data_IF_962020928274
#
_entry.id   IF_962020928274
#
_cell.length_a   1.000
_cell.length_b   1.000
_cell.length_c   1.000
_cell.angle_alpha   90.00
_cell.angle_beta   90.00
_cell.angle_gamma   90.00
#
_symmetry.space_group_name_H-M   'P 1'
#
loop_
_entity.id
_entity.type
_entity.pdbx_description
1 polymer ?
#
# COMPACT_ATOMS: atom_id res chain seq x y z
N UNK A 1 15.34 -30.13 -22.22
CA UNK A 1 16.36 -29.22 -22.34
C UNK A 1 15.96 -27.83 -23.18
N UNK A 2 16.03 -26.89 -22.53
CA UNK A 2 15.48 -25.02 -22.79
C UNK A 2 16.77 -24.39 -23.26
N UNK A 3 16.65 -24.10 -24.79
CA UNK A 3 17.59 -23.57 -25.10
C UNK A 3 17.88 -21.88 -24.24
N UNK A 4 18.77 -21.43 -24.22
CA UNK A 4 18.93 -20.01 -23.72
C UNK A 4 19.42 -19.32 -24.91
N UNK A 5 19.02 -17.78 -25.20
CA UNK A 5 19.88 -17.27 -25.73
C UNK A 5 20.64 -16.65 -25.29
N UNK A 6 21.63 -16.08 -26.09
CA UNK A 6 23.23 -15.30 -25.82
C UNK A 6 22.65 -13.80 -24.95
N UNK A 7 21.67 -13.59 -24.95
CA UNK A 7 21.07 -12.16 -24.17
C UNK A 7 20.65 -12.96 -22.65
N UNK A 8 20.31 -13.95 -22.87
CA UNK A 8 19.26 -14.28 -21.32
C UNK A 8 20.57 -15.19 -20.40
N UNK A 9 21.68 -15.69 -21.48
CA UNK A 9 23.56 -16.20 -20.82
C UNK A 9 23.93 -14.94 -19.73
N UNK A 10 24.02 -13.82 -20.58
CA UNK A 10 24.49 -12.47 -20.11
C UNK A 10 24.23 -12.01 -18.72
N UNK A 11 22.52 -12.80 -18.46
CA UNK A 11 21.83 -12.72 -17.16
C UNK A 11 21.86 -13.63 -16.55
N UNK A 12 22.10 -15.19 -16.60
CA UNK A 12 21.93 -16.14 -16.00
C UNK A 12 23.70 -16.98 -15.28
N UNK A 13 24.19 -16.41 -16.24
CA UNK A 13 25.80 -16.58 -15.58
C UNK A 13 26.38 -15.72 -14.48
N UNK A 14 25.72 -14.85 -13.88
CA UNK A 14 25.92 -14.35 -12.61
C UNK A 14 25.21 -15.26 -11.56
N UNK A 15 24.69 -16.11 -11.51
CA UNK A 15 23.87 -16.90 -10.87
C UNK A 15 25.21 -17.69 -10.09
N UNK A 16 24.82 -18.52 -9.21
CA UNK A 16 25.84 -19.18 -8.09
C UNK A 16 26.24 -20.31 -8.69
N UNK A 17 27.47 -20.62 -8.32
CA UNK A 17 28.35 -21.95 -8.90
C UNK A 17 27.31 -23.42 -8.43
N UNK A 18 26.01 -23.41 -7.65
CA UNK A 18 25.15 -24.48 -7.70
C UNK A 18 24.29 -24.44 -9.21
N UNK A 19 23.90 -23.48 -9.24
CA UNK A 19 23.29 -23.36 -11.02
C UNK A 19 23.85 -23.77 -11.67
N UNK A 20 25.23 -23.34 -12.04
CA UNK A 20 26.33 -23.90 -12.76
C UNK A 20 26.16 -25.40 -13.16
N UNK A 21 25.97 -25.73 -12.09
CA UNK A 21 26.29 -27.22 -12.59
C UNK A 21 24.77 -27.85 -13.15
N UNK A 22 23.70 -27.46 -12.99
CA UNK A 22 22.24 -27.93 -13.73
C UNK A 22 22.56 -27.22 -15.03
N UNK A 23 23.51 -26.70 -15.41
CA UNK A 23 23.93 -26.25 -17.42
C UNK A 23 24.59 -27.12 -17.77
N UNK A 24 24.41 -27.39 -19.07
CA UNK A 24 25.02 -28.11 -19.54
C UNK A 24 25.33 -26.98 -20.72
N UNK A 25 26.62 -26.99 -21.06
CA UNK A 25 27.15 -25.68 -22.03
C UNK A 25 27.97 -26.36 -23.55
N UNK A 26 27.02 -26.10 -24.13
CA UNK A 26 27.95 -26.91 -25.68
C UNK A 26 28.41 -25.89 -26.25
N UNK A 27 29.73 -25.65 -26.06
CA UNK A 27 30.78 -24.71 -27.03
C UNK A 27 30.52 -25.27 -28.59
N UNK A 28 30.12 -24.81 -28.97
CA UNK A 28 29.74 -25.29 -30.95
C UNK A 28 29.64 -24.10 -31.47
N UNK A 29 29.97 -23.33 -31.29
CA UNK A 29 30.06 -21.84 -32.01
C UNK A 29 28.70 -21.00 -32.12
N UNK A 30 27.48 -21.52 -31.76
CA UNK A 30 26.27 -20.91 -31.88
C UNK A 30 25.79 -20.84 -29.94
N UNK A 31 25.99 -20.42 -29.05
CA UNK A 31 25.76 -19.55 -28.08
C UNK A 31 24.47 -20.48 -27.35
N UNK A 32 24.49 -21.75 -27.29
CA UNK A 32 22.98 -22.15 -26.89
C UNK A 32 23.42 -23.12 -25.57
N UNK A 33 22.73 -22.60 -24.43
CA UNK A 33 22.85 -23.69 -23.29
C UNK A 33 21.88 -24.10 -22.82
N UNK A 34 22.07 -25.81 -22.68
CA UNK A 34 20.84 -25.94 -22.05
C UNK A 34 20.75 -26.47 -20.76
N UNK A 35 19.25 -25.99 -20.17
CA UNK A 35 19.30 -26.62 -18.62
C UNK A 35 18.03 -27.42 -18.89
N UNK A 36 18.01 -28.54 -17.91
CA UNK A 36 17.10 -29.29 -17.32
C UNK A 36 16.11 -28.63 -16.19
N UNK A 37 15.02 -28.12 -16.74
CA UNK A 37 14.41 -27.22 -15.86
C UNK A 37 13.49 -28.12 -15.04
N UNK A 38 13.77 -29.46 -14.71
CA UNK A 38 13.04 -30.22 -13.71
C UNK A 38 13.75 -29.84 -12.44
N UNK A 39 15.40 -29.42 -11.89
CA UNK A 39 16.35 -29.92 -11.26
C UNK A 39 16.78 -28.72 -10.18
N UNK A 40 16.02 -27.33 -10.72
CA UNK A 40 17.01 -26.55 -10.17
C UNK A 40 16.36 -25.89 -8.90
N UNK A 41 17.00 -26.04 -7.85
CA UNK A 41 16.52 -25.83 -6.01
C UNK A 41 16.65 -24.36 -5.97
N UNK A 42 15.37 -23.89 -5.29
CA UNK A 42 15.21 -22.44 -5.22
C UNK A 42 16.55 -21.70 -4.11
N UNK A 43 17.34 -22.15 -3.97
CA UNK A 43 18.47 -21.47 -3.16
C UNK A 43 19.40 -20.74 -4.25
N UNK A 44 19.22 -21.52 -5.71
CA UNK A 44 20.10 -21.15 -6.55
C UNK A 44 20.39 -19.99 -6.94
N UNK A 45 18.69 -18.88 -7.01
CA UNK A 45 18.83 -17.99 -6.85
C UNK A 45 19.39 -16.90 -6.34
N UNK A 46 19.77 -17.30 -5.64
CA UNK A 46 20.70 -16.15 -4.41
C UNK A 46 22.15 -16.34 -4.82
N UNK A 47 21.88 -14.85 -5.53
CA UNK A 47 23.38 -14.53 -5.50
C UNK A 47 24.16 -14.54 -4.52
N UNK A 48 24.81 -14.92 -3.79
CA UNK A 48 25.50 -15.42 -2.26
C UNK A 48 27.03 -14.71 -3.35
N UNK A 49 27.77 -13.34 -3.57
CA UNK A 49 29.04 -13.01 -3.47
C UNK A 49 29.97 -14.22 -2.75
N UNK A 50 30.75 -14.96 -3.97
CA UNK A 50 31.78 -15.44 -3.22
C UNK A 50 32.89 -14.35 -3.46
N UNK A 51 33.16 -13.92 -2.09
CA UNK A 51 34.18 -13.67 -1.72
C UNK A 51 35.70 -13.69 -2.56
N UNK A 52 35.95 -13.42 -3.30
CA UNK A 52 37.13 -13.96 -3.72
C UNK A 52 37.71 -12.24 -3.67
N UNK A 53 38.76 -13.11 -2.46
CA UNK A 53 39.57 -11.67 -2.29
C UNK A 53 40.66 -11.06 -3.47
N UNK A 54 40.14 -10.58 -4.11
CA UNK A 54 40.91 -9.57 -4.77
C UNK A 54 40.97 -8.06 -4.52
N UNK A 55 41.89 -7.75 -3.79
CA UNK A 55 42.27 -6.39 -3.91
C UNK A 55 42.35 -5.39 -4.84
N UNK A 56 41.08 -5.39 -5.39
CA UNK A 56 41.02 -4.20 -6.52
C UNK A 56 39.43 -3.45 -5.90
N UNK A 57 39.90 -2.08 -5.20
CA UNK A 57 39.08 -0.91 -4.61
C UNK A 57 37.92 -1.61 -5.55
N UNK A 58 36.95 -1.83 -5.84
CA UNK A 58 36.18 -1.25 -6.41
C UNK A 58 34.88 0.09 -6.18
N UNK A 59 35.71 0.86 -6.96
CA UNK A 59 34.66 2.05 -6.95
C UNK A 59 33.56 1.86 -6.84
N UNK A 60 32.83 2.42 -6.16
CA UNK A 60 31.53 1.99 -5.66
C UNK A 60 30.93 2.94 -7.03
N UNK A 61 30.06 1.88 -7.62
CA UNK A 61 29.35 2.62 -8.64
C UNK A 61 28.83 4.03 -8.49
N UNK A 62 29.49 5.39 -9.19
CA UNK A 62 29.24 6.57 -9.27
C UNK A 62 27.77 6.78 -8.82
N UNK A 63 26.85 7.15 -7.45
CA UNK A 63 25.35 7.50 -7.33
C UNK A 63 25.49 8.37 -8.37
N UNK A 64 24.50 8.04 -9.46
CA UNK A 64 23.81 9.37 -10.34
C UNK A 64 22.36 10.13 -9.94
N UNK A 65 22.63 11.19 -9.20
CA UNK A 65 21.97 11.60 -8.80
C UNK A 65 20.46 12.07 -9.67
N UNK A 66 21.23 12.69 -10.69
CA UNK A 66 20.36 13.08 -11.59
C UNK A 66 19.08 11.73 -12.35
N UNK A 67 20.09 10.75 -12.98
CA UNK A 67 19.88 9.67 -13.55
C UNK A 67 18.36 9.03 -11.58
N UNK A 68 19.05 8.34 -10.55
CA UNK A 68 17.97 8.48 -9.30
C UNK A 68 16.43 9.36 -9.36
N UNK A 69 16.65 10.36 -9.46
CA UNK A 69 15.92 11.39 -9.58
C UNK A 69 14.56 11.10 -10.87
N UNK A 70 15.24 11.34 -11.77
CA UNK A 70 14.10 10.81 -13.08
C UNK A 70 13.85 9.02 -13.09
N UNK A 71 14.36 8.54 -12.41
CA UNK A 71 13.48 7.22 -12.79
C UNK A 71 12.84 6.35 -11.07
N UNK A 72 13.07 7.71 -10.32
CA UNK A 72 12.67 7.23 -8.96
C UNK A 72 10.85 7.04 -9.17
N UNK A 73 10.43 8.05 -9.87
CA UNK A 73 8.87 8.01 -10.27
C UNK A 73 8.38 6.88 -10.79
N UNK A 74 8.82 5.88 -10.93
CA UNK A 74 8.79 4.20 -11.62
C UNK A 74 8.55 3.01 -10.83
N UNK A 75 9.82 3.90 -9.21
CA UNK A 75 9.84 2.81 -8.32
C UNK A 75 8.25 3.05 -7.63
N UNK A 76 7.90 2.02 -6.57
CA UNK A 76 6.40 2.28 -5.96
C UNK A 76 7.60 3.32 -4.32
N UNK A 77 6.42 4.30 -4.09
CA UNK A 77 7.17 5.08 -3.11
C UNK A 77 7.24 4.07 -1.94
N UNK A 78 6.60 3.28 -1.74
CA UNK A 78 6.91 2.48 0.23
C UNK A 78 8.22 1.69 0.21
N UNK A 79 8.20 1.14 -1.50
CA UNK A 79 9.62 0.64 -1.52
C UNK A 79 11.06 1.37 -1.60
N UNK A 80 10.97 2.57 -2.27
CA UNK A 80 11.51 3.26 -2.44
C UNK A 80 11.89 3.83 -0.97
N UNK A 81 10.93 4.66 0.03
CA UNK A 81 11.16 4.96 1.16
C UNK A 81 11.86 3.88 2.45
N UNK A 82 11.22 2.31 1.85
CA UNK A 82 12.09 1.63 2.93
C UNK A 82 13.86 1.39 2.42
N UNK A 83 13.91 1.63 1.33
CA UNK A 83 15.23 1.24 0.68
C UNK A 83 15.84 2.39 1.80
N UNK A 84 15.45 3.92 1.24
CA UNK A 84 16.14 5.05 1.93
C UNK A 84 16.06 4.83 3.41
N UNK A 85 15.53 4.24 4.01
CA UNK A 85 15.61 3.91 5.82
C UNK A 85 16.60 2.85 5.73
N UNK A 86 17.36 2.24 5.05
CA UNK A 86 18.16 1.18 5.31
C UNK A 86 17.94 0.15 4.70
N UNK A 87 16.45 -0.54 4.60
CA UNK A 87 16.31 -2.08 4.23
C UNK A 87 17.16 -2.65 2.96
N UNK A 88 17.66 -3.22 3.40
CA UNK A 88 18.96 -3.76 2.09
C UNK A 88 18.24 -4.96 0.76
N UNK A 89 16.91 -5.44 1.53
CA UNK A 89 16.11 -6.62 0.89
C UNK A 89 14.67 -6.56 1.23
N UNK A 90 14.09 -6.03 0.78
CA UNK A 90 12.63 -5.99 0.49
C UNK A 90 11.88 -7.28 0.48
N UNK A 91 12.61 -8.16 -0.01
CA UNK A 91 11.90 -9.53 0.28
C UNK A 91 11.95 -10.62 1.51
N UNK A 92 12.99 -10.51 2.32
CA UNK A 92 13.02 -10.48 3.80
C UNK A 92 12.35 -9.70 4.93
N UNK A 93 11.37 -8.31 4.08
CA UNK A 93 10.71 -7.45 5.04
C UNK A 93 9.64 -7.59 4.88
N UNK A 94 8.90 -8.32 5.55
CA UNK A 94 7.69 -8.37 5.33
C UNK A 94 6.71 -8.24 6.13
N UNK A 95 5.64 -7.10 6.26
CA UNK A 95 5.21 -6.78 7.69
C UNK A 95 3.22 -7.24 7.73
N UNK A 96 2.68 -7.44 8.68
CA UNK A 96 1.35 -7.95 8.92
C UNK A 96 0.54 -6.44 9.02
N UNK A 97 -0.20 -5.86 7.99
CA UNK A 97 -0.75 -4.59 8.68
C UNK A 97 -1.85 -4.48 8.04
N UNK A 98 -3.08 -3.71 8.70
CA UNK A 98 -3.82 -3.03 8.08
C UNK A 98 -3.79 -2.04 7.16
N UNK A 99 -4.50 -2.42 5.90
CA UNK A 99 -4.49 -1.52 4.14
C UNK A 99 -5.93 -1.35 4.60
N UNK A 100 -6.26 -0.33 3.53
CA UNK A 100 -7.54 -0.11 2.80
C UNK A 100 -7.12 0.54 0.97
N UNK A 101 -8.01 -0.71 0.52
CA UNK A 101 -7.35 -0.72 -0.97
C UNK A 101 -8.52 0.26 -1.80
N UNK A 102 -8.16 0.68 -3.09
CA UNK A 102 -8.80 1.54 -3.45
C UNK A 102 -8.52 1.13 -5.00
N UNK A 103 -9.80 0.41 -5.55
CA UNK A 103 -9.82 -0.02 -6.87
C UNK A 103 -10.81 0.86 -7.73
N UNK A 104 -9.95 1.58 -8.74
CA UNK A 104 -10.87 2.27 -9.52
C UNK A 104 -11.01 2.13 -10.89
N UNK A 105 -11.78 1.82 -11.73
CA UNK A 105 -12.02 1.36 -13.08
C UNK A 105 -12.89 2.38 -14.03
N UNK A 106 -11.99 2.59 -14.78
CA UNK A 106 -11.99 3.48 -16.16
C UNK A 106 -12.82 2.32 -17.43
N UNK A 107 -14.19 2.37 -16.59
CA UNK A 107 -14.88 1.38 -17.82
C UNK A 107 -14.88 2.22 -19.33
N UNK A 108 -15.35 3.21 -19.54
CA UNK A 108 -15.47 3.50 -20.37
C UNK A 108 -13.84 3.24 -21.90
N UNK A 109 -12.61 3.12 -21.23
CA UNK A 109 -11.38 3.31 -22.02
C UNK A 109 -11.04 2.33 -22.14
N UNK A 110 -11.05 2.05 -23.87
CA UNK A 110 -10.35 0.76 -24.33
C UNK A 110 -9.23 0.52 -25.21
N UNK A 111 -8.47 2.11 -25.22
CA UNK A 111 -7.38 2.18 -25.72
C UNK A 111 -7.64 2.00 -26.86
N UNK A 112 -8.24 1.91 -28.19
CA UNK A 112 -8.38 2.03 -29.00
C UNK A 112 -8.04 3.24 -30.29
N UNK A 113 -7.80 4.17 -29.49
CA UNK A 113 -7.51 5.27 -30.11
C UNK A 113 -6.55 6.34 -28.98
N UNK A 114 -6.62 7.62 -29.78
CA UNK A 114 -5.25 8.60 -28.95
C UNK A 114 -6.43 9.39 -27.72
N UNK A 115 -7.77 9.39 -27.43
CA UNK A 115 -8.27 9.53 -27.15
C UNK A 115 -8.82 9.43 -25.36
N UNK A 116 -8.52 7.86 -25.38
CA UNK A 116 -8.45 6.83 -24.33
C UNK A 116 -7.09 6.82 -23.44
N UNK A 117 -6.02 7.25 -24.16
CA UNK A 117 -4.77 8.06 -23.88
C UNK A 117 -4.89 9.36 -22.56
N UNK A 118 -5.28 9.78 -23.36
CA UNK A 118 -5.42 11.38 -23.13
C UNK A 118 -6.61 11.32 -22.18
N UNK A 119 -7.78 10.80 -22.14
CA UNK A 119 -8.41 10.52 -20.64
C UNK A 119 -8.06 9.94 -19.75
N UNK A 120 -7.00 8.96 -19.82
CA UNK A 120 -7.11 8.04 -18.86
C UNK A 120 -5.41 8.92 -18.32
N UNK A 121 -4.86 9.55 -18.66
CA UNK A 121 -3.85 10.68 -18.04
C UNK A 121 -4.50 11.76 -17.22
N UNK A 122 -5.78 12.24 -18.37
CA UNK A 122 -6.19 13.08 -17.32
C UNK A 122 -7.17 12.74 -15.88
N UNK A 123 -7.90 11.37 -15.93
CA UNK A 123 -7.72 10.54 -14.89
C UNK A 123 -7.15 10.26 -14.02
N UNK A 124 -5.80 9.87 -14.51
CA UNK A 124 -4.85 9.08 -13.34
C UNK A 124 -4.19 10.89 -12.53
N UNK A 125 -3.97 11.59 -13.30
CA UNK A 125 -3.59 12.84 -12.82
C UNK A 125 -4.27 13.47 -12.16
N UNK A 126 -5.64 13.55 -12.07
CA UNK A 126 -6.69 14.11 -11.29
C UNK A 126 -6.67 12.26 -10.00
N UNK A 127 -6.78 11.57 -9.93
CA UNK A 127 -6.49 11.31 -8.96
C UNK A 127 -5.09 10.69 -7.91
N UNK A 128 -4.06 10.86 -8.38
CA UNK A 128 -2.42 11.51 -8.24
C UNK A 128 -2.53 12.50 -7.42
N UNK A 129 -3.18 13.94 -7.85
CA UNK A 129 -3.76 15.38 -6.87
C UNK A 129 -4.00 14.98 -5.46
N UNK A 130 -5.43 14.11 -5.52
CA UNK A 130 -6.09 13.42 -3.90
C UNK A 130 -5.35 12.96 -3.51
N UNK A 131 -4.71 11.75 -3.62
CA UNK A 131 -3.35 10.74 -3.59
C UNK A 131 -2.35 11.65 -2.42
N UNK A 132 -1.77 12.99 -2.83
CA UNK A 132 -0.98 13.78 -2.58
C UNK A 132 -1.27 14.30 -1.12
N UNK A 133 -2.74 14.81 -1.25
CA UNK A 133 -3.16 15.52 -0.01
C UNK A 133 -4.02 14.46 0.89
N UNK A 134 -4.23 13.30 0.64
CA UNK A 134 -5.05 12.28 1.64
C UNK A 134 -3.60 11.07 1.70
N UNK A 135 -2.40 11.22 1.24
CA UNK A 135 -1.45 10.41 1.86
C UNK A 135 -1.97 9.17 1.57
N UNK A 136 -2.02 9.20 0.26
CA UNK A 136 -2.39 7.82 0.01
C UNK A 136 -1.04 7.61 -1.05
N UNK A 137 -1.22 6.06 -1.48
CA UNK A 137 -0.08 5.54 -2.68
C UNK A 137 -0.75 4.80 -3.85
N UNK A 138 -0.50 5.56 -5.04
CA UNK A 138 -0.37 4.52 -6.18
C UNK A 138 -0.01 3.76 -6.51
N UNK A 139 -0.67 2.47 -6.32
CA UNK A 139 0.22 1.07 -6.85
C UNK A 139 0.48 1.31 -8.51
N UNK A 140 -0.39 0.96 -9.07
CA UNK A 140 0.03 0.72 -10.79
C UNK A 140 -1.21 1.28 -11.66
N UNK A 141 -1.52 1.42 -13.09
CA UNK A 141 -2.38 1.49 -13.50
C UNK A 141 -2.25 0.33 -14.38
N UNK A 142 -3.06 -0.70 -14.41
CA UNK A 142 -3.43 -1.82 -14.89
C UNK A 142 -4.34 -1.53 -15.93
N UNK A 143 -4.25 -2.59 -17.20
CA UNK A 143 -5.38 -3.07 -18.04
C UNK A 143 -5.28 -4.18 -18.81
N UNK A 144 -6.31 -4.95 -18.14
CA UNK A 144 -6.26 -6.29 -18.34
C UNK A 144 -7.73 -7.11 -18.73
N UNK A 145 -8.11 -7.86 -18.20
CA UNK A 145 -9.28 -8.67 -18.60
C UNK A 145 -10.73 -7.83 -18.15
N UNK A 146 -10.16 -7.03 -16.99
CA UNK A 146 -11.23 -6.06 -16.08
C UNK A 146 -11.06 -4.34 -16.67
N UNK A 147 -10.11 -4.24 -17.79
CA UNK A 147 -10.07 -3.12 -18.37
C UNK A 147 -9.32 -2.14 -17.90
N UNK A 148 -9.06 -0.72 -18.30
CA UNK A 148 -8.44 0.30 -17.49
C UNK A 148 -8.61 0.53 -16.28
N UNK A 149 -7.52 -0.08 -15.16
CA UNK A 149 -7.90 0.26 -13.10
C UNK A 149 -6.77 0.64 -12.94
N UNK A 150 -7.07 1.81 -11.81
CA UNK A 150 -6.12 2.39 -10.82
C UNK A 150 -6.34 1.65 -9.45
N UNK A 151 -5.34 1.00 -8.98
CA UNK A 151 -4.71 0.35 -8.09
C UNK A 151 -4.17 1.55 -6.68
N UNK A 152 -5.01 1.64 -5.86
CA UNK A 152 -4.73 2.61 -4.80
C UNK A 152 -4.51 2.02 -3.44
N UNK A 153 -3.87 2.25 -2.53
CA UNK A 153 -3.64 1.59 -1.12
C UNK A 153 -3.55 3.22 -0.10
N UNK A 154 -3.66 2.92 1.21
CA UNK A 154 -3.98 3.65 2.27
C UNK A 154 -3.28 3.24 3.40
N UNK A 155 -2.63 3.37 4.44
CA UNK A 155 -1.95 2.69 5.21
C UNK A 155 -0.65 1.67 4.70
N UNK A 156 -0.33 2.49 4.04
CA UNK A 156 1.46 1.35 3.48
C UNK A 156 2.13 3.25 3.93
N UNK A 157 3.98 2.36 4.19
CA UNK A 157 4.58 3.87 4.19
C UNK A 157 5.05 4.27 2.73
N UNK A 158 5.53 5.44 3.27
CA UNK A 158 5.39 6.48 4.33
C UNK A 158 4.20 7.06 4.70
N UNK A 159 3.32 6.77 4.33
CA UNK A 159 1.69 7.14 4.74
C UNK A 159 0.91 6.37 5.32
N UNK A 160 1.20 6.57 6.71
CA UNK A 160 0.27 5.53 7.37
C UNK A 160 -0.35 5.72 8.82
N UNK A 161 -2.14 6.28 9.34
CA UNK A 161 -2.91 6.36 9.85
C UNK A 161 -3.82 6.00 10.47
N UNK A 162 -4.48 5.88 11.74
CA UNK A 162 -5.03 5.65 12.06
C UNK A 162 -6.60 5.41 11.51
N UNK A 163 -6.86 6.15 10.58
CA UNK A 163 -8.12 6.79 9.88
C UNK A 163 -8.01 6.21 8.44
N UNK A 164 -6.96 5.58 7.82
CA UNK A 164 -6.68 5.20 6.60
C UNK A 164 -8.09 4.36 5.92
N UNK A 165 -8.53 3.95 6.74
CA UNK A 165 -9.90 3.37 5.82
C UNK A 165 -11.15 4.81 5.35
N UNK A 166 -10.96 6.15 6.09
CA UNK A 166 -11.41 6.76 6.13
C UNK A 166 -10.93 8.11 5.04
N UNK A 167 -9.83 8.27 5.47
CA UNK A 167 -9.18 8.77 3.65
C UNK A 167 -9.49 8.03 2.46
N UNK A 168 -9.49 6.53 2.25
CA UNK A 168 -9.57 6.00 1.67
C UNK A 168 -11.10 6.15 1.13
N UNK A 169 -12.12 6.28 1.83
CA UNK A 169 -13.56 6.91 1.75
C UNK A 169 -13.24 8.12 0.86
N UNK A 170 -13.13 9.30 1.85
CA UNK A 170 -12.62 10.34 1.34
C UNK A 170 -12.05 10.76 -0.34
N UNK A 171 -10.80 9.65 -0.21
CA UNK A 171 -9.98 9.80 -1.83
C UNK A 171 -11.44 9.47 -2.78
N UNK A 172 -11.87 8.73 -2.66
CA UNK A 172 -12.87 7.48 -3.05
C UNK A 172 -13.91 8.41 -3.37
N UNK A 173 -14.75 9.43 -2.65
CA UNK A 173 -15.60 10.32 -2.94
C UNK A 173 -15.16 11.13 -3.96
N UNK A 174 -13.93 12.09 -3.93
CA UNK A 174 -13.25 12.82 -4.53
C UNK A 174 -13.16 12.61 -5.77
N UNK A 175 -12.78 11.12 -5.65
CA UNK A 175 -12.05 11.09 -7.41
C UNK A 175 -13.83 10.45 -7.76
N UNK A 176 -14.45 9.81 -7.32
CA UNK A 176 -15.78 9.76 -8.07
C UNK A 176 -16.46 11.54 -8.90
N UNK A 177 -16.72 12.31 -7.88
CA UNK A 177 -16.35 13.52 -7.95
C UNK A 177 -16.04 14.59 -9.28
N UNK A 178 -14.65 14.12 -9.13
CA UNK A 178 -13.72 14.28 -10.31
C UNK A 178 -13.91 13.81 -11.59
N UNK A 179 -14.15 12.23 -11.43
CA UNK A 179 -13.90 11.40 -12.11
C UNK A 179 -15.74 11.99 -13.38
N UNK A 180 -16.87 12.36 -12.63
CA UNK A 180 -17.51 12.19 -13.32
C UNK A 180 -17.85 13.44 -14.60
N UNK A 181 -16.45 14.45 -14.16
CA UNK A 181 -16.52 15.71 -15.09
C UNK A 181 -15.35 15.10 -16.33
N UNK A 182 -14.71 13.94 -16.30
CA UNK A 182 -13.98 13.49 -17.28
C UNK A 182 -14.52 12.03 -17.94
N UNK A 183 -15.40 11.51 -17.13
CA UNK A 183 -15.80 9.92 -17.92
C UNK A 183 -16.70 10.09 -17.27
N UNK A 184 -18.24 9.20 -18.32
CA UNK A 184 -19.59 8.64 -18.02
C UNK A 184 -18.72 7.99 -17.51
N UNK A 185 -18.47 6.93 -17.51
CA UNK A 185 -18.41 5.46 -16.86
C UNK A 185 -17.64 5.25 -16.00
N UNK A 186 -17.28 4.86 -15.17
CA UNK A 186 -16.07 4.38 -14.27
C UNK A 186 -17.32 3.98 -12.48
N UNK A 187 -16.35 2.60 -12.19
CA UNK A 187 -16.70 2.13 -10.93
C UNK A 187 -15.82 2.12 -9.84
N UNK A 188 -15.88 2.18 -8.44
CA UNK A 188 -14.98 2.22 -7.41
C UNK A 188 -15.44 0.98 -6.11
N UNK A 189 -14.05 0.04 -6.03
CA UNK A 189 -14.71 -0.81 -5.06
C UNK A 189 -13.47 -0.38 -3.86
N UNK A 190 -13.66 -0.65 -2.80
CA UNK A 190 -12.83 0.04 -1.54
C UNK A 190 -13.19 -1.01 -0.20
N UNK A 191 -12.05 -1.47 0.20
CA UNK A 191 -12.10 -2.72 1.17
C UNK A 191 -10.74 -2.74 2.00
N UNK A 192 -11.36 -2.77 2.99
CA UNK A 192 -10.07 -2.60 4.47
C UNK A 192 -10.08 -3.67 5.08
N UNK A 193 -8.72 -4.23 5.19
CA UNK A 193 -8.18 -5.47 6.07
C UNK A 193 -7.13 -5.69 7.01
N UNK A 194 -6.63 -6.77 7.62
CA UNK A 194 -5.30 -6.89 7.27
C UNK A 194 -4.89 -7.65 6.13
N UNK A 195 -3.23 -7.33 5.81
CA UNK A 195 -2.59 -8.06 4.72
C UNK A 195 -1.23 -8.04 4.89
N UNK A 196 -0.52 -8.47 3.94
CA UNK A 196 0.69 -8.80 3.98
C UNK A 196 1.33 -7.58 2.97
N UNK A 197 2.54 -6.89 3.33
CA UNK A 197 3.11 -6.07 2.96
C UNK A 197 4.60 -6.24 2.83
N UNK A 198 5.27 -6.33 1.63
CA UNK A 198 6.68 -6.69 1.69
C UNK A 198 7.14 -6.66 -0.47
N UNK A 199 8.53 -7.22 -0.29
CA UNK A 199 8.56 -7.73 -1.58
C UNK A 199 8.47 -8.78 -1.63
N UNK A 200 7.67 -9.18 -2.86
CA UNK A 200 7.54 -10.42 -3.47
C UNK A 200 8.43 -10.60 -4.86
N UNK A 201 9.29 -11.85 -5.14
CA UNK A 201 10.10 -11.97 -6.36
C UNK A 201 11.59 -12.65 -5.84
N UNK A 202 12.44 -12.24 -6.26
CA UNK A 202 13.71 -12.52 -6.32
C UNK A 202 14.76 -10.96 -5.98
N UNK A 203 16.16 -11.49 -6.04
CA UNK A 203 17.28 -10.55 -6.28
C UNK A 203 17.54 -10.04 -7.18
N UNK A 204 16.77 -10.30 -8.53
CA UNK A 204 16.72 -9.57 -9.74
C UNK A 204 15.71 -8.63 -9.97
N UNK A 205 14.40 -9.18 -9.95
CA UNK A 205 13.16 -8.32 -10.00
C UNK A 205 12.57 -9.30 -8.61
N UNK A 206 12.12 -8.05 -7.89
CA UNK A 206 11.28 -8.26 -6.84
C UNK A 206 10.07 -6.62 -7.34
N UNK A 207 8.98 -6.93 -6.62
CA UNK A 207 7.90 -5.88 -6.64
C UNK A 207 7.39 -5.59 -5.05
N UNK A 208 7.19 -4.61 -4.54
CA UNK A 208 6.76 -4.14 -3.65
C UNK A 208 4.98 -4.09 -3.40
N UNK A 209 4.53 -5.27 -2.49
CA UNK A 209 2.95 -5.16 -3.00
C UNK A 209 2.59 -5.84 -1.64
N UNK A 210 0.89 -5.49 -1.58
CA UNK A 210 0.31 -5.57 -0.64
C UNK A 210 -0.26 -6.79 -1.21
N UNK A 211 -0.48 -7.90 -0.27
CA UNK A 211 -1.54 -9.30 -0.47
C UNK A 211 -2.28 -9.61 0.44
N UNK A 212 -3.74 -9.05 0.53
CA UNK A 212 -4.64 -9.93 1.36
C UNK A 212 -5.78 -10.34 0.86
N UNK A 213 -7.05 -10.75 1.90
CA UNK A 213 -8.67 -10.85 1.25
C UNK A 213 -9.02 -9.53 0.85
N UNK A 214 -9.03 -8.54 1.64
CA UNK A 214 -9.23 -7.26 1.56
C UNK A 214 -8.86 -6.16 -0.07
N UNK A 215 -7.90 -6.53 -0.62
CA UNK A 215 -7.10 -6.04 -1.61
C UNK A 215 -8.32 -6.66 -2.81
N UNK A 216 -8.55 -8.39 -3.28
CA UNK A 216 -9.22 -9.41 -3.62
C UNK A 216 -10.92 -8.41 -3.46
N UNK A 217 -11.33 -8.50 -2.48
CA UNK A 217 -12.67 -7.93 -1.78
C UNK A 217 -12.84 -6.51 -2.91
N UNK A 218 -11.94 -5.43 -2.91
CA UNK A 218 -12.03 -4.11 -2.93
C UNK A 218 -12.24 -4.25 -4.48
N UNK A 219 -11.51 -5.47 -5.40
CA UNK A 219 -11.35 -4.96 -6.80
C UNK A 219 -12.81 -5.81 -7.37
N UNK A 220 -13.36 -7.32 -6.83
CA UNK A 220 -14.62 -7.68 -6.96
C UNK A 220 -15.91 -6.36 -6.45
N UNK A 221 -15.60 -5.75 -5.35
CA UNK A 221 -16.58 -4.45 -5.22
C UNK A 221 -16.74 -3.70 -6.66
N UNK A 222 -15.42 -3.30 -6.96
CA UNK A 222 -15.67 -2.39 -7.93
C UNK A 222 -16.07 -3.12 -9.47
N UNK A 223 -15.80 -4.26 -9.41
CA UNK A 223 -16.62 -5.00 -10.67
C UNK A 223 -18.11 -4.89 -10.46
N UNK A 224 -18.57 -5.06 -9.21
CA UNK A 224 -20.28 -4.68 -9.14
C UNK A 224 -20.48 -3.76 -8.75
N UNK A 225 -20.21 -2.40 -8.94
CA UNK A 225 -20.26 -1.41 -7.96
C UNK A 225 -21.12 -0.68 -9.63
N UNK A 226 -21.96 -0.22 -9.29
CA UNK A 226 -23.12 0.34 -10.27
C UNK A 226 -22.14 1.87 -10.77
N UNK A 227 -22.62 2.15 -12.56
CA UNK A 227 -21.74 3.29 -13.33
C UNK A 227 -21.76 4.57 -12.33
N UNK A 228 -20.43 4.80 -12.33
CA UNK A 228 -20.33 6.35 -11.16
C UNK A 228 -20.44 6.46 -9.59
N UNK A 229 -20.60 4.86 -9.14
CA UNK A 229 -20.91 4.65 -7.68
C UNK A 229 -19.76 3.88 -6.87
N UNK A 230 -19.24 3.86 -5.49
CA UNK A 230 -18.23 3.61 -4.74
C UNK A 230 -19.04 2.41 -4.04
N UNK A 231 -18.31 0.99 -4.31
CA UNK A 231 -18.84 0.06 -2.90
C UNK A 231 -18.01 -0.55 -2.26
N UNK A 232 -17.86 -0.53 -0.98
CA UNK A 232 -17.56 -0.52 0.54
C UNK A 232 -17.48 -1.84 1.14
N UNK A 233 -16.59 -3.23 1.59
CA UNK A 233 -16.85 -4.04 2.27
C UNK A 233 -17.71 -3.32 3.71
N UNK A 234 -18.01 -4.25 4.70
CA UNK A 234 -18.31 -4.00 6.21
C UNK A 234 -16.98 -3.36 7.03
N UNK A 235 -16.14 -3.40 6.81
CA UNK A 235 -15.10 -3.05 7.77
C UNK A 235 -14.24 -2.19 7.20
N UNK A 236 -14.58 -1.15 6.09
CA UNK A 236 -14.33 -0.10 5.51
C UNK A 236 -15.33 0.93 6.34
N UNK A 237 -16.87 0.03 6.02
CA UNK A 237 -17.87 0.90 6.80
C UNK A 237 -17.68 1.33 7.71
N UNK A 238 -17.28 -0.18 8.65
CA UNK A 238 -17.60 0.36 10.25
C UNK A 238 -16.54 1.18 10.84
N UNK A 239 -15.31 1.59 9.94
CA UNK A 239 -14.12 1.98 10.30
C UNK A 239 -14.13 3.50 9.80
N UNK A 240 -15.37 3.69 9.64
CA UNK A 240 -15.83 5.12 8.95
C UNK A 240 -17.00 5.30 8.93
N UNK A 241 -17.74 5.02 9.45
CA UNK A 241 -19.35 5.33 9.52
C UNK A 241 -19.78 6.39 10.15
N UNK A 242 -18.94 6.97 11.45
CA UNK A 242 -18.94 8.08 12.19
C UNK A 242 -18.66 9.37 11.54
N UNK A 243 -17.81 9.33 10.47
CA UNK A 243 -17.16 10.19 9.37
C UNK A 243 -18.55 10.56 8.28
N UNK A 244 -19.13 9.34 7.93
CA UNK A 244 -19.04 9.39 5.90
C UNK A 244 -20.91 8.57 6.41
N UNK A 245 -21.56 9.50 5.63
CA UNK A 245 -22.79 8.98 5.40
C UNK A 245 -23.23 7.23 4.60
N UNK A 246 -23.85 6.69 4.93
CA UNK A 246 -23.35 4.88 4.21
C UNK A 246 -25.04 4.77 3.56
N UNK A 247 -24.85 4.28 2.64
CA UNK A 247 -26.37 3.31 1.74
C UNK A 247 -25.96 1.94 2.17
N UNK A 248 -27.22 1.50 2.47
CA UNK A 248 -26.45 -0.37 2.64
C UNK A 248 -27.27 -0.50 1.59
N UNK A 249 -26.24 -1.22 0.87
CA UNK A 249 -27.09 -2.07 -0.66
C UNK A 249 -27.37 -3.38 -0.20
N UNK A 250 -27.12 -4.10 0.60
CA UNK A 250 -28.31 -5.36 0.99
C UNK A 250 -26.68 -6.43 0.85
N UNK A 251 -27.26 -7.77 0.93
CA UNK A 251 -26.09 -8.78 0.56
C UNK A 251 -25.38 -9.27 -0.82
N UNK A 252 -24.65 -9.28 -0.87
CA UNK A 252 -24.00 -9.26 -2.46
C UNK A 252 -23.34 -10.93 -2.26
N UNK A 253 -23.32 -11.49 -3.63
CA UNK A 253 -22.76 -12.68 -3.65
C UNK A 253 -21.07 -12.50 -4.49
N UNK A 254 -19.80 -12.64 -4.20
CA UNK A 254 -18.88 -12.17 -4.46
C UNK A 254 -17.72 -13.85 -4.47
N UNK A 255 -17.35 -13.68 -5.86
CA UNK A 255 -15.97 -14.75 -6.41
C UNK A 255 -15.17 -15.35 -4.91
N UNK A 256 -15.56 -16.43 -4.77
CA UNK A 256 -14.44 -17.00 -3.48
C UNK A 256 -14.75 -16.71 -2.25
N UNK A 257 -16.09 -16.35 -1.78
CA UNK A 257 -16.49 -16.13 -0.48
C UNK A 257 -17.45 -17.26 -0.40
N UNK A 258 -17.53 -17.86 0.56
CA UNK A 258 -18.76 -18.98 0.88
C UNK A 258 -20.45 -18.58 1.11
N UNK A 259 -20.33 -17.26 1.43
CA UNK A 259 -21.34 -16.42 2.33
C UNK A 259 -21.14 -15.17 1.22
N UNK A 260 -22.53 -14.65 0.70
CA UNK A 260 -22.91 -13.11 0.90
C UNK A 260 -22.27 -12.32 1.69
N UNK A 261 -21.92 -11.19 1.40
CA UNK A 261 -21.09 -10.32 2.11
C UNK A 261 -22.23 -8.93 2.09
N UNK A 262 -22.13 -7.57 3.22
CA UNK A 262 -22.87 -7.12 2.70
C UNK A 262 -21.87 -5.71 2.40
N UNK A 263 -22.19 -4.99 1.26
CA UNK A 263 -22.19 -4.25 1.08
C UNK A 263 -22.69 -2.76 1.55
N UNK A 264 -21.98 -1.31 1.09
CA UNK A 264 -22.20 -0.37 1.47
C UNK A 264 -21.71 0.89 0.43
N UNK A 265 -22.66 1.58 0.21
CA UNK A 265 -22.17 2.79 -0.92
C UNK A 265 -21.88 4.16 0.23
N UNK A 266 -20.86 4.83 0.28
CA UNK A 266 -20.93 6.00 0.66
C UNK A 266 -21.28 6.72 0.02
N UNK A 267 -21.95 7.93 0.42
CA UNK A 267 -22.57 9.09 -0.36
C UNK A 267 -22.18 10.43 -0.25
N UNK A 268 -21.86 10.94 1.42
CA UNK A 268 -21.43 11.69 1.35
C UNK A 268 -20.27 12.03 2.90
N UNK A 269 -19.44 12.78 3.22
CA UNK A 269 -19.04 13.17 4.39
C UNK A 269 -20.63 13.58 5.43
N UNK A 270 -20.58 13.29 6.74
CA UNK A 270 -21.30 13.94 7.36
C UNK A 270 -20.92 15.10 7.80
N UNK A 271 -22.35 16.29 7.63
CA UNK A 271 -21.93 17.70 8.07
C UNK A 271 -20.55 17.94 9.65
N UNK A 272 -19.49 18.34 10.39
CA UNK A 272 -18.81 18.34 10.79
C UNK A 272 -19.97 19.47 12.05
N UNK A 273 -21.04 18.99 12.31
CA UNK A 273 -21.77 19.85 13.69
C UNK A 273 -20.97 19.73 14.77
N UNK A 274 -20.10 20.95 14.92
CA UNK A 274 -19.94 20.88 16.08
C UNK A 274 -21.08 20.71 17.24
N UNK A 275 -20.40 20.43 18.17
CA UNK A 275 -21.41 20.10 19.57
C UNK A 275 -22.40 18.67 19.36
N UNK A 276 -22.10 17.86 20.69
CA UNK A 276 -22.66 16.36 20.81
C UNK A 276 -22.31 15.22 20.21
N UNK A 277 -20.82 14.62 20.54
CA UNK A 277 -20.18 13.84 20.79
C UNK A 277 -20.90 13.47 22.29
N UNK A 278 -21.69 12.42 22.20
CA UNK A 278 -22.12 11.44 23.19
C UNK A 278 -21.18 10.59 23.30
N UNK A 279 -20.86 10.66 24.54
CA UNK A 279 -19.54 9.64 25.32
C UNK A 279 -20.15 8.50 25.38
N UNK A 280 -19.69 7.32 24.82
CA UNK A 280 -19.92 6.26 24.84
C UNK A 280 -19.75 5.70 23.37
N UNK A 281 -18.64 5.14 23.57
CA UNK A 281 -18.35 3.54 23.48
C UNK A 281 -16.43 3.52 23.87
N UNK A 282 -16.11 2.60 24.55
CA UNK A 282 -14.89 2.45 25.05
C UNK A 282 -14.47 0.95 24.66
N UNK A 283 -14.79 1.11 23.63
CA UNK A 283 -13.73 -0.43 22.63
C UNK A 283 -12.89 -0.74 21.89
N UNK A 284 -12.45 0.72 21.32
CA UNK A 284 -10.86 0.91 21.13
C UNK A 284 -9.95 1.12 21.85
N UNK A 285 -10.09 1.02 23.36
CA UNK A 285 -8.85 1.26 24.10
C UNK A 285 -7.87 -0.26 23.72
N UNK A 286 -6.71 0.11 22.62
CA UNK A 286 -5.61 -0.95 22.58
C UNK A 286 -5.05 -0.52 23.55
N UNK A 287 -4.64 -1.82 24.75
CA UNK A 287 -3.93 -2.11 25.90
C UNK A 287 -2.12 -2.08 25.13
N UNK A 288 -1.89 -0.79 25.63
CA UNK A 288 -0.58 -0.34 25.55
C UNK A 288 0.63 -1.39 26.65
N UNK A 289 0.91 -2.12 26.03
CA UNK A 289 1.58 -3.01 26.76
C UNK A 289 3.30 -2.60 26.68
N UNK A 290 3.76 -2.67 27.98
CA UNK A 290 5.00 -2.44 28.08
C UNK A 290 5.38 -1.29 28.20
N UNK A 291 4.22 0.18 27.82
CA UNK A 291 4.70 1.62 27.67
C UNK A 291 4.25 2.25 29.27
N UNK A 292 4.43 1.38 29.99
CA UNK A 292 4.34 2.12 31.21
C UNK A 292 4.66 3.43 31.89
N UNK A 293 6.09 3.15 31.08
CA UNK A 293 7.08 4.60 31.62
C UNK A 293 6.28 6.01 30.51
N UNK A 294 6.21 5.35 28.98
CA UNK A 294 5.60 6.73 28.52
C UNK A 294 4.18 7.15 29.02
N UNK A 295 3.14 6.35 29.44
CA UNK A 295 2.04 6.94 29.66
C UNK A 295 2.26 7.23 31.11
N UNK A 296 2.67 7.27 31.86
CA UNK A 296 3.07 7.98 33.31
C UNK A 296 3.95 9.13 32.88
N UNK A 297 4.42 9.27 31.97
CA UNK A 297 4.97 10.64 31.46
C UNK A 297 3.77 11.86 31.05
N UNK A 298 3.10 11.56 29.83
CA UNK A 298 1.67 11.66 29.63
C UNK A 298 0.93 12.05 30.65
N UNK A 299 0.34 11.46 31.29
CA UNK A 299 -0.54 11.58 32.61
C UNK A 299 -0.01 12.61 33.69
N UNK A 300 1.30 12.42 33.85
CA UNK A 300 1.78 13.46 34.73
C UNK A 300 2.19 15.21 34.31
N UNK A 301 2.54 14.97 32.88
CA UNK A 301 2.59 16.52 31.77
C UNK A 301 0.96 17.00 31.81
N UNK A 302 -0.38 16.22 31.44
CA UNK A 302 -1.31 16.58 31.36
C UNK A 302 -2.15 17.00 32.65
N UNK A 303 -1.37 16.53 33.89
CA UNK A 303 -1.98 16.86 35.19
C UNK A 303 -1.43 18.26 35.37
N UNK A 304 0.03 18.58 34.88
CA UNK A 304 0.91 19.50 35.37
C UNK A 304 0.21 20.65 34.67
N UNK A 305 -0.26 20.52 33.37
CA UNK A 305 -0.64 21.46 32.43
C UNK A 305 -2.52 22.17 32.68
N UNK A 306 -3.31 20.99 33.65
CA UNK A 306 -4.49 21.10 34.20
C UNK A 306 -4.27 22.34 35.42
N UNK A 307 -2.77 22.21 36.13
CA UNK A 307 -2.55 22.64 37.69
C UNK A 307 -2.23 24.41 37.10
N UNK A 308 -1.24 24.34 36.11
CA UNK A 308 -0.26 25.62 36.09
C UNK A 308 -0.54 26.34 34.73
N UNK A 309 -1.35 25.90 33.68
CA UNK A 309 -2.01 26.41 32.94
C UNK A 309 -0.30 26.55 31.25
N UNK A 310 0.13 26.32 31.40
CA UNK A 310 1.59 26.25 30.58
C UNK A 310 1.69 25.35 29.65
N UNK A 311 1.92 26.15 28.56
CA UNK A 311 1.87 25.21 27.11
C UNK A 311 2.86 24.20 27.41
N UNK A 312 3.04 23.01 27.10
CA UNK A 312 4.07 22.01 26.99
C UNK A 312 4.02 21.60 25.87
N UNK A 313 4.59 21.10 24.80
CA UNK A 313 5.14 20.55 23.81
C UNK A 313 5.34 19.14 24.15
N UNK A 314 4.68 17.81 23.47
CA UNK A 314 5.61 16.69 23.85
C UNK A 314 5.68 16.20 22.48
N UNK A 315 6.73 15.57 22.61
CA UNK A 315 7.30 14.84 21.07
C UNK A 315 7.51 13.40 21.19
N UNK A 316 6.57 12.69 20.33
CA UNK A 316 6.53 11.34 20.33
C UNK A 316 7.55 10.74 19.24
N UNK A 317 8.87 10.35 19.58
CA UNK A 317 9.56 9.92 18.66
C UNK A 317 10.10 8.11 18.86
N UNK A 318 9.82 7.53 17.52
CA UNK A 318 10.39 5.95 17.44
C UNK A 318 10.44 5.66 16.00
N UNK A 319 10.52 4.17 16.19
CA UNK A 319 10.34 3.30 14.41
C UNK A 319 9.17 3.12 14.45
N UNK A 320 9.13 3.22 13.00
CA UNK A 320 7.64 2.76 12.27
C UNK A 320 7.11 1.43 13.03
N UNK A 321 6.09 0.95 13.54
CA UNK A 321 5.21 -0.29 13.72
C UNK A 321 5.90 -0.67 15.20
N UNK A 322 6.35 0.55 16.03
CA UNK A 322 6.34 0.12 17.59
C UNK A 322 5.32 0.48 18.33
N UNK A 323 3.98 1.22 17.90
CA UNK A 323 3.10 1.11 18.51
C UNK A 323 2.99 3.37 18.67
N UNK A 324 3.65 3.85 18.30
CA UNK A 324 3.30 5.29 18.39
C UNK A 324 2.13 5.74 17.97
N UNK A 325 1.20 5.26 17.50
CA UNK A 325 0.11 5.69 16.92
C UNK A 325 -1.16 5.36 18.13
N UNK A 326 -1.27 4.33 18.04
CA UNK A 326 -1.46 4.40 19.66
C UNK A 326 -1.34 5.17 20.96
N UNK A 327 -0.02 4.99 21.45
CA UNK A 327 0.33 6.28 22.03
C UNK A 327 0.16 7.64 22.08
N UNK A 328 -0.43 7.93 20.57
CA UNK A 328 -0.61 9.48 20.35
C UNK A 328 -2.34 9.42 20.67
N UNK A 329 -3.28 7.94 20.49
CA UNK A 329 -4.49 8.22 20.48
C UNK A 329 -4.88 8.15 22.34
N UNK A 330 -3.20 7.64 23.03
CA UNK A 330 -4.28 7.26 24.38
C UNK A 330 -4.23 8.62 25.01
N UNK A 331 -2.89 9.80 24.32
CA UNK A 331 -2.85 11.14 24.82
C UNK A 331 -3.46 11.67 24.52
N UNK A 332 -4.44 11.76 23.30
CA UNK A 332 -6.08 12.25 22.79
C UNK A 332 -6.73 12.06 23.60
N UNK A 333 -7.28 10.73 24.23
CA UNK A 333 -8.06 10.09 25.03
C UNK A 333 -8.40 9.77 26.14
N UNK A 334 -6.75 10.78 26.53
CA UNK A 334 -6.41 11.32 28.18
C UNK A 334 -6.36 12.80 28.73
N UNK A 335 -6.60 13.16 27.63
CA UNK A 335 -6.49 14.88 27.39
C UNK A 335 -8.07 15.24 27.16
N UNK A 336 -8.69 14.87 26.68
CA UNK A 336 -10.67 14.45 26.30
C UNK A 336 -10.99 14.12 27.75
N UNK A 337 -10.82 13.23 28.57
CA UNK A 337 -11.00 13.09 30.34
C UNK A 337 -10.67 14.10 31.12
N UNK A 338 -9.54 14.89 30.52
CA UNK A 338 -9.66 16.04 31.37
C UNK A 338 -10.55 17.34 30.62
N UNK A 339 -11.34 17.39 29.48
CA UNK A 339 -11.79 18.33 28.93
C UNK A 339 -10.90 19.23 28.32
N UNK A 340 -9.91 18.74 28.20
CA UNK A 340 -8.59 19.77 26.94
C UNK A 340 -9.14 19.11 25.58
N UNK A 341 -8.58 20.25 24.80
CA UNK A 341 -8.92 19.96 23.38
C UNK A 341 -7.31 20.45 23.16
N UNK A 342 -6.53 18.76 22.88
CA UNK A 342 -5.13 19.25 22.41
C UNK A 342 -5.54 19.04 20.67
#
# INVERSE_FOLDING_TARGET
>A
QVAISSQAWKFVKNFNDEFKKYLTINYNGDGCVIIESGKIPDNVFNIEKKNSRNNSVKKEPNFDKDLYNKWRYYVNVSALHKMESGVSNLVEFNELRKVTTVFVRLTQIKFNNKEDLQIAQEALSAVQRILAVQEGTLRQFLYDDKGAVILLYFGIPPYSHNNDALNGIESALQICSNLKRILDDFTIGVGTGMTWVGGIGNKIRSDYSVVGDSVNMAARLMMKAKKGTIYCDETTYSLSRDSVQFEDIGLMEVKGKANSIKVYQPIKLKSRITDERVPGNTEDDIELIGREKEISIIKRELIEYDRNGNNKTIIVEGDEGLGLIPLEDKLINESKKLKFNI
#
